data_IF_733007624157
#
_entry.id   IF_733007624157
#
_cell.length_a   1.000
_cell.length_b   1.000
_cell.length_c   1.000
_cell.angle_alpha   90.00
_cell.angle_beta   90.00
_cell.angle_gamma   90.00
#
_symmetry.space_group_name_H-M   'P 1'
#
loop_
_entity.id
_entity.type
_entity.pdbx_description
1 polymer ?
#
# COMPACT_ATOMS: atom_id res chain seq x y z
N UNK A 1 7.06 17.47 18.65
CA UNK A 1 5.82 16.92 17.71
C UNK A 1 6.72 15.35 17.69
N UNK A 2 6.10 14.55 17.88
CA UNK A 2 6.41 13.06 17.40
C UNK A 2 6.24 12.86 16.13
N UNK A 3 7.21 12.57 15.22
CA UNK A 3 6.88 12.08 14.13
C UNK A 3 6.21 10.86 14.08
N UNK A 4 5.48 10.69 12.79
CA UNK A 4 4.85 9.31 12.72
C UNK A 4 5.83 8.04 12.99
N UNK A 5 5.41 7.14 13.26
CA UNK A 5 6.22 5.79 13.66
C UNK A 5 5.99 4.84 12.58
N UNK A 6 4.80 4.80 11.69
CA UNK A 6 4.64 4.00 10.25
C UNK A 6 4.12 4.49 9.29
N UNK A 7 4.17 4.38 8.32
CA UNK A 7 3.52 4.20 6.73
C UNK A 7 3.26 3.26 6.00
N UNK A 8 1.31 3.87 6.14
CA UNK A 8 0.81 2.73 5.27
C UNK A 8 0.36 2.69 3.67
N UNK A 9 0.67 1.76 3.21
CA UNK A 9 0.77 2.28 1.74
C UNK A 9 -0.51 0.92 1.09
N UNK A 10 -1.80 1.59 0.73
CA UNK A 10 -2.64 0.94 0.17
C UNK A 10 -2.07 0.87 -1.56
N UNK A 11 -1.25 -0.55 -1.48
CA UNK A 11 -0.75 -0.67 -2.55
C UNK A 11 -1.55 -1.06 -4.28
N UNK A 12 -3.03 -1.23 -3.95
CA UNK A 12 -3.57 -1.82 -4.51
C UNK A 12 -5.06 -1.94 -4.46
N UNK A 13 -6.09 -1.53 -4.98
CA UNK A 13 -7.47 -1.59 -4.47
C UNK A 13 -7.91 -3.36 -5.14
N UNK A 14 -6.76 -3.86 -5.67
CA UNK A 14 -7.94 -5.67 -5.97
C UNK A 14 -7.94 -6.16 -4.84
N UNK A 15 -8.69 -6.99 -4.50
CA UNK A 15 -9.29 -8.00 -3.64
C UNK A 15 -10.13 -9.02 -4.31
N UNK A 16 -9.34 -10.23 -3.67
CA UNK A 16 -9.88 -11.47 -4.11
C UNK A 16 -11.68 -11.39 -3.13
N UNK A 17 -11.71 -10.46 -2.09
CA UNK A 17 -13.22 -10.88 -1.21
C UNK A 17 -14.20 -9.32 -1.55
N UNK A 18 -15.26 -9.33 -1.34
CA UNK A 18 -15.93 -8.42 -1.32
C UNK A 18 -16.88 -7.83 0.19
N UNK A 19 -16.04 -7.85 1.08
CA UNK A 19 -16.60 -7.89 2.58
C UNK A 19 -17.63 -6.71 2.42
N UNK A 20 -18.88 -7.00 3.14
CA UNK A 20 -19.55 -5.92 3.95
C UNK A 20 -19.61 -4.65 4.50
N UNK A 21 -18.10 -4.86 4.96
CA UNK A 21 -17.62 -4.06 5.98
C UNK A 21 -16.47 -3.46 5.60
N UNK A 22 -16.11 -3.45 4.05
CA UNK A 22 -15.02 -3.13 3.58
C UNK A 22 -15.30 -1.46 3.47
N UNK A 23 -14.27 -1.25 3.81
CA UNK A 23 -13.92 0.71 4.50
C UNK A 23 -13.71 1.27 2.98
N UNK A 24 -12.93 0.40 2.01
CA UNK A 24 -12.24 1.43 0.99
C UNK A 24 -13.02 0.74 -0.54
N UNK A 25 -14.21 -0.53 -0.10
CA UNK A 25 -14.38 -0.83 -0.73
C UNK A 25 -13.92 -1.52 -1.90
N UNK A 26 -12.70 -2.21 -1.70
CA UNK A 26 -12.22 -2.31 -2.54
C UNK A 26 -12.47 -3.50 -3.30
N UNK A 27 -11.71 -4.35 -4.33
CA UNK A 27 -12.40 -5.20 -5.51
C UNK A 27 -11.57 -5.26 -6.58
N UNK A 28 -11.68 -4.29 -7.65
CA UNK A 28 -11.58 -4.12 -8.73
C UNK A 28 -9.53 -3.44 -8.43
N UNK A 29 -8.29 -3.68 -9.48
CA UNK A 29 -7.90 -2.57 -9.18
C UNK A 29 -8.45 -1.41 -9.53
N UNK A 30 -7.48 -0.16 -9.11
CA UNK A 30 -7.96 0.85 -9.77
C UNK A 30 -7.92 1.62 -11.06
N UNK A 31 -8.32 2.35 -11.46
CA UNK A 31 -7.43 2.22 -12.94
C UNK A 31 -6.39 3.23 -12.85
N UNK A 32 -5.90 3.70 -11.66
CA UNK A 32 -4.76 4.14 -11.74
C UNK A 32 -3.84 4.03 -10.33
N UNK A 33 -3.19 3.23 -10.12
CA UNK A 33 -2.29 2.59 -9.05
C UNK A 33 -0.43 3.00 -9.40
N UNK A 34 -0.02 3.31 -7.94
CA UNK A 34 1.37 3.86 -7.89
C UNK A 34 2.09 2.96 -8.44
N UNK A 35 3.03 2.78 -9.74
CA UNK A 35 4.08 2.31 -10.13
C UNK A 35 5.04 1.61 -8.67
N UNK A 36 5.85 0.47 -8.92
CA UNK A 36 7.09 0.57 -8.18
C UNK A 36 7.90 1.60 -7.85
N UNK A 37 8.21 2.36 -8.67
CA UNK A 37 9.26 3.25 -8.59
C UNK A 37 8.89 4.76 -7.42
N UNK A 38 7.25 4.74 -7.85
CA UNK A 38 6.79 5.66 -7.37
C UNK A 38 6.49 5.33 -5.90
N UNK A 39 5.86 3.85 -5.58
CA UNK A 39 6.34 3.57 -4.02
C UNK A 39 7.53 3.58 -3.50
N UNK A 40 8.59 3.15 -4.19
CA UNK A 40 9.83 3.05 -3.48
C UNK A 40 10.32 4.60 -3.49
N UNK A 41 10.02 5.34 -4.37
CA UNK A 41 9.67 7.24 -3.97
C UNK A 41 9.35 7.43 -2.71
N UNK A 42 8.45 6.57 -2.53
CA UNK A 42 7.23 7.26 -1.26
C UNK A 42 8.04 6.53 0.03
N UNK A 43 8.74 5.53 -0.20
CA UNK A 43 9.58 4.59 0.85
C UNK A 43 10.84 5.36 1.46
N UNK A 44 11.36 5.78 0.43
CA UNK A 44 12.56 6.73 0.57
C UNK A 44 12.49 7.98 1.34
N UNK A 45 11.33 8.78 0.64
CA UNK A 45 11.19 10.15 1.59
C UNK A 45 10.65 9.63 3.17
N UNK A 46 9.57 8.49 3.30
CA UNK A 46 9.67 8.44 4.55
C UNK A 46 10.63 7.85 5.81
N UNK A 47 11.68 7.11 4.55
CA UNK A 47 12.70 6.68 5.31
C UNK A 47 13.55 8.41 5.99
N UNK A 48 13.60 9.04 5.30
CA UNK A 48 14.39 10.54 5.78
C UNK A 48 13.45 11.16 6.02
N UNK A 49 12.23 11.05 6.60
CA UNK A 49 11.43 11.48 7.31
C UNK A 49 11.69 10.62 8.91
N UNK A 50 12.03 9.59 9.05
CA UNK A 50 12.88 8.95 10.13
C UNK A 50 11.03 7.82 10.49
N UNK A 51 10.49 7.75 9.55
CA UNK A 51 9.55 6.60 9.99
C UNK A 51 10.48 5.01 9.32
N UNK A 52 10.44 4.54 10.72
CA UNK A 52 10.84 2.79 10.43
C UNK A 52 10.01 1.53 10.52
N UNK A 53 8.64 1.86 10.18
CA UNK A 53 7.53 0.53 9.93
C UNK A 53 7.11 1.06 8.61
N UNK A 54 6.97 0.07 7.95
CA UNK A 54 6.30 -0.10 6.66
C UNK A 54 4.99 -1.06 6.44
N UNK A 55 3.53 -0.80 6.28
CA UNK A 55 2.71 -1.54 5.85
C UNK A 55 2.13 -1.46 4.79
N UNK A 56 2.35 -2.61 4.29
CA UNK A 56 1.88 -3.04 2.66
C UNK A 56 0.32 -3.38 3.00
N UNK A 57 -0.69 -2.11 2.37
CA UNK A 57 -1.92 -2.85 2.65
C UNK A 57 -2.90 -2.30 1.98
N UNK A 58 -4.11 -1.80 1.39
CA UNK A 58 -4.98 -1.90 0.37
C UNK A 58 -6.13 -3.11 0.24
N UNK A 59 -6.55 -3.28 -1.07
CA UNK A 59 -7.51 -4.56 -1.60
C UNK A 59 -7.05 -5.93 -0.46
N UNK A 60 -6.09 -6.31 -1.36
CA UNK A 60 -5.11 -7.25 -1.02
C UNK A 60 -3.67 -7.27 -1.45
N UNK A 61 -2.88 -6.80 -0.34
CA UNK A 61 -0.98 -6.27 -1.30
C UNK A 61 -0.70 -7.66 -1.98
N UNK A 62 -0.92 -8.77 -1.80
CA UNK A 62 -0.37 -10.06 -2.29
C UNK A 62 -0.93 -10.50 -3.75
N UNK A 63 -2.08 -9.84 -4.00
CA UNK A 63 -2.73 -9.52 -5.53
C UNK A 63 -1.85 -8.64 -6.55
N UNK A 64 -1.02 -7.66 -5.54
CA UNK A 64 -0.81 -6.61 -6.42
C UNK A 64 0.91 -7.11 -7.35
N UNK A 65 1.29 -7.07 -8.72
CA UNK A 65 2.32 -7.47 -9.51
C UNK A 65 3.25 -6.67 -8.59
N UNK A 66 4.90 -7.67 -8.41
CA UNK A 66 5.89 -6.80 -7.81
C UNK A 66 6.24 -7.07 -6.56
N UNK A 67 4.64 -7.07 -5.74
CA UNK A 67 4.63 -7.47 -4.29
C UNK A 67 5.16 -8.65 -4.12
N UNK A 68 5.02 -9.85 -4.57
CA UNK A 68 5.54 -11.67 -4.66
C UNK A 68 6.55 -11.21 -5.16
N UNK A 69 7.72 -10.91 -3.99
CA UNK A 69 9.36 -11.24 -4.83
C UNK A 69 10.22 -12.57 -4.40
N UNK A 70 9.29 -13.33 -3.55
CA UNK A 70 9.87 -14.66 -2.75
C UNK A 70 9.41 -15.90 -3.11
#
# INVERSE_FOLDING_TARGET
>A
MKLPSRLYIDVTDACQLRCRHCCSSSGKAAEEEMSDKEIFSLIEQASDMGITKLVFSGGEPLIRPGIRGF
#
